data_IF_691721490002
#
_entry.id   IF_691721490002
#
_cell.length_a   1.000
_cell.length_b   1.000
_cell.length_c   1.000
_cell.angle_alpha   90.00
_cell.angle_beta   90.00
_cell.angle_gamma   90.00
#
_symmetry.space_group_name_H-M   'P 1'
#
loop_
_entity.id
_entity.type
_entity.pdbx_description
1 polymer ?
#
# COMPACT_ATOMS: atom_id res chain seq x y z
N UNK A 1 -13.19 -19.35 -4.45
CA UNK A 1 -14.60 -19.49 -5.67
C UNK A 1 -14.50 -19.77 -6.48
N UNK A 2 -13.61 -20.99 -7.05
CA UNK A 2 -12.97 -21.36 -8.53
C UNK A 2 -13.76 -20.38 -10.06
N UNK A 3 -14.80 -20.41 -10.53
CA UNK A 3 -15.51 -20.21 -11.13
C UNK A 3 -15.81 -18.29 -11.14
N UNK A 4 -14.67 -17.56 -10.02
CA UNK A 4 -14.78 -15.96 -9.93
C UNK A 4 -13.21 -15.93 -9.82
N UNK A 5 -12.48 -16.80 -9.43
CA UNK A 5 -10.95 -16.66 -9.22
C UNK A 5 -10.06 -16.87 -10.85
N UNK A 6 -9.04 -15.79 -11.08
CA UNK A 6 -8.93 -16.11 -12.45
C UNK A 6 -6.82 -16.14 -12.07
N UNK A 7 -6.83 -16.05 -10.64
CA UNK A 7 -5.44 -16.51 -9.68
C UNK A 7 -5.41 -18.08 -9.62
N UNK A 8 -4.29 -18.44 -10.08
CA UNK A 8 -3.88 -19.78 -9.82
C UNK A 8 -3.39 -20.32 -8.21
N UNK A 9 -3.60 -20.83 -7.59
CA UNK A 9 -2.80 -21.45 -6.11
C UNK A 9 -1.80 -22.32 -6.69
N UNK A 10 -0.85 -21.90 -5.18
CA UNK A 10 0.94 -22.33 -6.21
C UNK A 10 1.73 -21.25 -7.02
N UNK A 11 1.10 -20.74 -8.05
CA UNK A 11 1.28 -20.38 -9.46
C UNK A 11 1.64 -18.61 -8.83
N UNK A 12 -0.04 -17.91 -8.34
CA UNK A 12 0.24 -16.70 -8.38
C UNK A 12 -0.05 -16.29 -6.55
N UNK A 13 -0.61 -17.12 -6.05
CA UNK A 13 -0.47 -16.93 -4.41
C UNK A 13 -0.50 -18.61 -3.95
N UNK A 14 -0.16 -17.86 -2.24
CA UNK A 14 0.00 -19.26 -1.73
C UNK A 14 -1.36 -18.53 -0.93
N UNK A 15 -2.56 -19.65 -0.17
CA UNK A 15 -3.27 -19.18 0.47
C UNK A 15 -2.74 -20.02 1.88
N UNK A 16 -2.49 -19.60 3.28
CA UNK A 16 -2.49 -20.36 4.54
C UNK A 16 -3.14 -20.95 5.33
N UNK A 17 -3.61 -22.48 4.92
CA UNK A 17 -4.78 -22.50 5.83
C UNK A 17 -5.16 -23.30 7.23
N UNK A 18 -3.48 -23.21 7.76
CA UNK A 18 -2.88 -23.60 9.06
C UNK A 18 -3.56 -22.34 10.26
N UNK A 19 -4.19 -21.45 10.18
CA UNK A 19 -5.07 -20.64 10.61
C UNK A 19 -5.86 -21.30 11.65
N UNK A 20 -5.70 -21.26 12.82
CA UNK A 20 -7.02 -21.50 13.76
C UNK A 20 -7.50 -20.44 14.61
N UNK A 21 -8.81 -19.65 14.40
CA UNK A 21 -9.07 -18.53 15.34
C UNK A 21 -8.41 -19.28 16.32
N UNK A 22 -7.54 -18.00 17.55
CA UNK A 22 -7.06 -18.19 18.47
C UNK A 22 -8.81 -18.73 20.08
N UNK A 23 -8.46 -19.27 20.43
CA UNK A 23 -9.35 -19.49 21.80
C UNK A 23 -9.69 -17.65 22.23
N UNK A 24 -11.06 -17.57 22.64
CA UNK A 24 -11.06 -16.23 23.08
C UNK A 24 -10.83 -15.46 22.19
N UNK A 25 -10.47 -15.23 20.54
CA UNK A 25 -10.45 -14.09 20.48
C UNK A 25 -11.46 -13.61 19.14
N UNK A 26 -11.87 -12.31 18.86
CA UNK A 26 -12.77 -11.92 17.81
C UNK A 26 -12.11 -12.11 16.50
N UNK A 27 -11.05 -11.56 16.22
CA UNK A 27 -10.30 -11.98 15.01
C UNK A 27 -9.21 -13.12 14.81
N UNK A 28 -9.27 -13.38 13.78
CA UNK A 28 -8.12 -14.32 12.98
C UNK A 28 -7.76 -13.60 11.48
N UNK A 29 -6.62 -13.90 11.47
CA UNK A 29 -5.90 -13.55 10.21
C UNK A 29 -5.33 -14.76 9.54
N UNK A 30 -5.50 -14.46 8.18
CA UNK A 30 -4.86 -15.95 7.32
C UNK A 30 -3.90 -15.01 5.95
N UNK A 31 -2.70 -15.43 6.47
CA UNK A 31 -1.72 -15.17 5.39
C UNK A 31 -1.72 -15.48 4.24
N UNK A 32 -2.06 -14.72 2.90
CA UNK A 32 -2.23 -14.67 1.65
C UNK A 32 -0.50 -13.66 0.88
N UNK A 33 0.26 -14.97 0.64
CA UNK A 33 1.33 -14.57 -0.12
C UNK A 33 1.29 -14.57 -1.84
N UNK A 34 1.48 -13.28 -2.47
CA UNK A 34 1.44 -13.22 -4.09
C UNK A 34 3.02 -13.43 -4.14
N UNK A 35 3.08 -14.52 -5.40
CA UNK A 35 4.18 -14.43 -6.27
C UNK A 35 4.28 -13.61 -7.31
N UNK A 36 4.21 -12.23 -7.00
CA UNK A 36 5.42 -11.39 -7.60
C UNK A 36 5.77 -11.73 -8.84
N UNK A 37 6.62 -12.49 -8.91
CA UNK A 37 7.67 -13.07 -10.22
C UNK A 37 7.16 -13.68 -11.08
N UNK A 38 6.09 -14.53 -10.79
CA UNK A 38 4.99 -15.40 -11.93
C UNK A 38 3.67 -14.75 -12.72
N UNK A 39 3.46 -13.21 -11.71
CA UNK A 39 2.66 -12.88 -12.49
C UNK A 39 3.20 -11.86 -14.29
N UNK A 40 2.28 -12.05 -14.79
CA UNK A 40 2.33 -11.57 -16.12
C UNK A 40 1.94 -9.93 -16.19
N UNK A 41 2.75 -9.04 -16.71
CA UNK A 41 3.10 -7.84 -16.66
C UNK A 41 1.85 -7.06 -17.10
N UNK A 42 1.28 -5.69 -16.55
CA UNK A 42 -0.12 -5.72 -16.73
C UNK A 42 -1.68 -6.41 -16.94
N UNK A 43 -1.21 -7.17 -16.43
CA UNK A 43 -2.38 -8.49 -16.02
C UNK A 43 -2.73 -8.32 -14.97
N UNK A 44 -4.13 -7.87 -14.72
CA UNK A 44 -4.75 -8.19 -13.13
C UNK A 44 -5.64 -9.26 -13.12
N UNK A 45 -5.68 -9.88 -11.76
CA UNK A 45 -6.08 -11.15 -11.36
C UNK A 45 -6.78 -11.07 -10.24
N UNK A 46 -7.64 -11.89 -10.39
CA UNK A 46 -8.52 -11.55 -9.47
C UNK A 46 -8.57 -13.18 -8.16
N UNK A 47 -8.60 -13.41 -7.36
CA UNK A 47 -8.87 -14.22 -6.34
C UNK A 47 -10.71 -14.09 -5.74
N UNK A 48 -11.04 -15.01 -5.81
CA UNK A 48 -12.54 -15.13 -4.53
C UNK A 48 -12.56 -16.08 -3.40
N UNK A 49 -12.37 -15.14 -2.30
CA UNK A 49 -12.51 -16.28 -1.10
C UNK A 49 -13.85 -16.38 -0.38
N UNK A 50 -14.22 -17.35 -0.23
CA UNK A 50 -15.83 -17.53 1.09
C UNK A 50 -15.24 -18.63 1.84
N UNK A 51 -15.62 -17.86 3.38
CA UNK A 51 -15.79 -18.38 4.21
C UNK A 51 -16.89 -19.57 3.94
N UNK A 52 -17.00 -21.29 4.58
CA UNK A 52 -17.85 -22.04 4.33
C UNK A 52 -17.97 -22.49 5.86
N UNK A 53 -18.89 -22.73 6.15
CA UNK A 53 -19.51 -23.16 7.40
C UNK A 53 -19.06 -24.39 7.83
N UNK A 54 -18.64 -24.66 8.84
CA UNK A 54 -18.27 -25.70 9.75
C UNK A 54 -18.94 -26.25 10.97
N UNK A 55 -18.18 -27.10 11.80
CA UNK A 55 -18.67 -27.83 12.96
C UNK A 55 -18.74 -26.41 14.20
N UNK A 56 -17.84 -25.51 13.85
CA UNK A 56 -17.61 -24.66 14.87
C UNK A 56 -17.80 -23.38 14.62
N UNK A 57 -18.08 -22.81 13.47
CA UNK A 57 -18.41 -21.63 12.68
C UNK A 57 -19.59 -21.84 11.55
N UNK A 58 -20.69 -20.83 11.64
CA UNK A 58 -21.31 -20.33 10.70
C UNK A 58 -21.56 -19.14 10.31
N UNK A 59 -20.88 -18.77 8.94
CA UNK A 59 -20.82 -17.56 8.29
C UNK A 59 -22.59 -16.75 8.23
N UNK A 60 -22.50 -15.48 8.67
CA UNK A 60 -23.27 -14.49 8.58
C UNK A 60 -23.07 -13.69 7.42
N UNK A 61 -23.89 -12.68 7.12
CA UNK A 61 -23.79 -11.81 5.54
C UNK A 61 -22.52 -11.80 4.91
N UNK A 62 -21.88 -11.80 5.32
CA UNK A 62 -20.80 -11.16 4.46
C UNK A 62 -19.71 -12.28 4.47
N UNK A 63 -19.99 -13.20 2.91
CA UNK A 63 -19.63 -14.27 2.85
C UNK A 63 -18.06 -14.94 2.36
N UNK A 64 -18.46 -13.55 1.43
CA UNK A 64 -17.09 -13.56 0.02
C UNK A 64 -16.25 -12.05 0.53
N UNK A 65 -14.87 -12.52 -0.35
CA UNK A 65 -14.12 -11.29 -0.08
C UNK A 65 -13.41 -11.64 -1.61
N UNK A 66 -13.68 -10.68 -2.56
CA UNK A 66 -12.76 -10.31 -4.02
C UNK A 66 -11.54 -9.61 -3.70
N UNK A 67 -10.33 -10.03 -4.27
CA UNK A 67 -8.73 -9.11 -3.97
C UNK A 67 -8.51 -9.53 -5.17
N UNK A 68 -8.45 -8.06 -5.97
CA UNK A 68 -7.78 -7.56 -7.15
C UNK A 68 -6.38 -7.44 -7.01
N UNK A 69 -5.24 -7.93 -7.71
CA UNK A 69 -3.95 -7.62 -7.91
C UNK A 69 -3.41 -7.91 -9.24
N UNK A 70 -2.14 -7.10 -9.49
CA UNK A 70 -1.67 -7.01 -10.70
C UNK A 70 0.21 -6.86 -10.92
N UNK A 71 0.81 -7.13 -11.52
CA UNK A 71 2.42 -6.67 -11.74
C UNK A 71 1.97 -5.20 -12.40
N UNK A 72 1.16 -4.48 -12.60
CA UNK A 72 1.39 -3.38 -13.32
C UNK A 72 2.32 -2.34 -12.59
N UNK A 73 3.00 -2.02 -13.53
CA UNK A 73 3.56 -0.87 -13.42
C UNK A 73 3.16 0.45 -12.67
N UNK A 74 3.26 1.28 -11.50
CA UNK A 74 2.26 2.55 -10.88
C UNK A 74 3.19 3.56 -11.96
N UNK A 75 2.51 4.52 -12.21
CA UNK A 75 2.79 5.86 -12.74
C UNK A 75 3.65 6.67 -12.19
N UNK A 76 4.04 7.27 -12.10
CA UNK A 76 4.54 8.77 -11.45
C UNK A 76 3.30 9.70 -11.26
N UNK A 77 2.62 9.64 -9.86
CA UNK A 77 1.72 10.48 -9.86
C UNK A 77 1.68 12.17 -10.30
N UNK A 78 0.41 12.46 -10.87
CA UNK A 78 0.58 14.12 -11.11
C UNK A 78 1.67 15.39 -10.16
N UNK A 79 1.61 14.87 -8.58
CA UNK A 79 2.59 15.65 -7.84
C UNK A 79 3.38 15.53 -7.63
N UNK A 80 4.32 14.18 -8.39
CA UNK A 80 5.40 13.76 -8.22
C UNK A 80 6.50 15.10 -8.54
N UNK A 81 7.68 14.73 -7.72
CA UNK A 81 8.32 16.46 -7.90
C UNK A 81 9.86 15.76 -7.64
N UNK A 82 10.62 16.05 -8.97
CA UNK A 82 12.26 15.27 -8.92
C UNK A 82 13.06 15.97 -8.23
N UNK A 83 12.36 17.52 -7.75
CA UNK A 83 13.72 18.48 -6.89
C UNK A 83 12.94 18.37 -5.38
N UNK A 84 12.14 17.37 -5.24
CA UNK A 84 12.15 16.52 -4.09
C UNK A 84 12.41 15.09 -3.69
N UNK A 85 12.18 14.58 -4.88
CA UNK A 85 11.69 13.01 -4.57
C UNK A 85 13.02 12.37 -5.10
N UNK A 86 13.70 13.48 -5.92
CA UNK A 86 14.47 12.65 -7.48
C UNK A 86 13.58 12.21 -8.38
N UNK A 87 14.48 11.76 -9.16
CA UNK A 87 13.63 10.40 -10.41
C UNK A 87 12.93 9.73 -10.21
N UNK A 88 11.15 9.22 -10.07
CA UNK A 88 10.49 8.70 -10.19
C UNK A 88 11.43 7.36 -10.05
N UNK A 89 10.84 6.43 -8.52
CA UNK A 89 10.33 5.39 -9.19
C UNK A 89 9.29 4.69 -8.01
N UNK A 90 8.75 3.65 -8.23
CA UNK A 90 7.59 2.42 -7.58
C UNK A 90 8.12 2.65 -6.35
N UNK A 91 9.00 2.05 -5.76
CA UNK A 91 9.41 1.69 -4.76
C UNK A 91 9.30 2.76 -3.71
N UNK A 92 9.71 3.95 -4.41
CA UNK A 92 10.24 5.30 -3.33
C UNK A 92 8.83 5.96 -3.44
N UNK A 93 7.74 5.97 -4.57
CA UNK A 93 6.65 5.89 -4.59
C UNK A 93 5.63 5.28 -2.92
N UNK A 94 5.57 4.11 -3.00
CA UNK A 94 5.26 2.87 -2.02
C UNK A 94 6.29 3.42 -0.30
N UNK A 95 7.19 3.81 -0.71
CA UNK A 95 7.91 4.04 1.00
C UNK A 95 6.98 5.67 1.22
N UNK A 96 7.00 6.23 0.57
CA UNK A 96 6.69 7.78 0.50
C UNK A 96 4.76 7.50 1.14
N UNK A 97 4.18 6.31 0.56
CA UNK A 97 2.72 6.33 0.80
C UNK A 97 3.06 5.50 2.24
N UNK A 98 3.13 4.74 2.69
CA UNK A 98 3.92 3.95 3.89
C UNK A 98 4.08 4.97 4.76
N UNK A 99 5.47 5.64 4.80
CA UNK A 99 5.20 6.75 5.87
C UNK A 99 4.02 8.17 6.16
N UNK A 100 3.81 8.23 4.39
CA UNK A 100 2.47 8.95 4.82
C UNK A 100 1.03 8.03 6.03
N UNK A 101 0.79 7.07 5.69
CA UNK A 101 -0.33 6.38 6.21
C UNK A 101 0.26 6.64 8.00
N UNK A 102 2.07 5.86 8.29
CA UNK A 102 2.14 6.65 9.42
C UNK A 102 1.92 7.57 10.53
N UNK A 103 2.07 8.69 9.22
CA UNK A 103 2.38 9.76 9.63
C UNK A 103 0.54 10.27 10.69
N UNK A 104 -0.48 9.93 9.90
CA UNK A 104 -1.73 9.96 10.56
C UNK A 104 -1.89 10.24 11.92
N UNK A 105 -1.15 9.44 12.44
CA UNK A 105 -1.14 8.97 14.44
C UNK A 105 -0.54 10.70 14.98
N UNK A 106 0.21 11.65 14.26
CA UNK A 106 1.18 12.65 14.53
C UNK A 106 0.64 13.74 14.43
N UNK A 107 -0.26 14.00 13.37
CA UNK A 107 -1.70 14.78 12.90
C UNK A 107 -2.93 14.13 12.02
N UNK A 108 -3.77 13.91 12.65
CA UNK A 108 -4.87 13.17 12.08
C UNK A 108 -5.49 14.47 11.24
N UNK A 109 -5.93 15.87 11.73
CA UNK A 109 -6.17 16.91 11.04
C UNK A 109 -5.81 17.17 9.49
N UNK A 110 -4.44 17.17 9.37
CA UNK A 110 -3.58 17.38 8.33
C UNK A 110 -3.63 15.98 7.06
N UNK A 111 -3.55 15.02 7.96
CA UNK A 111 -3.51 13.38 7.11
C UNK A 111 -4.64 13.59 6.28
N UNK A 112 -5.98 14.06 7.09
CA UNK A 112 -7.52 13.59 6.40
C UNK A 112 -7.63 14.85 5.40
N UNK A 113 -6.89 15.99 5.27
CA UNK A 113 -6.91 16.83 4.52
C UNK A 113 -6.32 16.80 3.46
N UNK A 114 -5.10 15.99 3.28
CA UNK A 114 -4.97 15.79 2.37
C UNK A 114 -5.32 14.50 1.90
N UNK A 115 -5.80 13.57 2.64
CA UNK A 115 -6.44 12.27 2.27
C UNK A 115 -7.71 12.77 1.22
N UNK A 116 -8.22 13.58 1.70
CA UNK A 116 -9.23 14.45 1.10
C UNK A 116 -9.51 14.86 -0.37
N UNK A 117 -8.01 15.44 -0.80
CA UNK A 117 -7.81 15.97 -1.61
C UNK A 117 -7.00 14.61 -2.79
N UNK A 118 -6.16 13.98 -2.52
CA UNK A 118 -5.18 13.30 -3.26
C UNK A 118 -6.10 11.62 -2.94
N UNK A 119 -6.61 11.24 -2.02
CA UNK A 119 -7.05 10.20 -1.78
C UNK A 119 -6.11 9.49 -1.09
N UNK A 120 -6.74 8.04 -0.18
CA UNK A 120 -6.17 7.01 0.70
C UNK A 120 -4.46 6.77 0.38
N UNK A 121 -3.98 6.41 -0.59
CA UNK A 121 -2.88 5.99 -1.34
C UNK A 121 -2.18 7.13 -2.61
N UNK A 122 -2.61 8.90 -1.98
CA UNK A 122 -1.98 9.84 -2.83
C UNK A 122 -2.10 9.61 -4.63
N UNK A 123 -3.45 8.54 -4.56
CA UNK A 123 -3.46 7.97 -6.50
C UNK A 123 -4.73 9.01 -7.14
N UNK A 124 -5.22 9.69 -6.09
CA UNK A 124 -6.15 10.41 -6.76
C UNK A 124 -6.25 11.85 -6.76
N UNK A 125 -7.29 12.67 -7.71
CA UNK A 125 -7.25 14.36 -8.08
C UNK A 125 -6.46 14.73 -9.20
N UNK A 126 -5.82 15.62 -9.66
CA UNK A 126 -5.43 16.27 -10.81
C UNK A 126 -4.35 17.02 -9.68
N UNK A 127 -4.53 17.61 -8.66
CA UNK A 127 -3.81 18.29 -8.33
C UNK A 127 -2.34 18.17 -7.55
N UNK A 128 -1.48 19.09 -8.78
CA UNK A 128 0.11 18.65 -8.93
C UNK A 128 0.80 19.56 -7.53
N UNK A 129 0.43 20.08 -6.68
CA UNK A 129 1.10 21.10 -5.52
C UNK A 129 1.19 19.97 -4.63
N UNK A 130 0.70 18.95 -4.05
CA UNK A 130 0.69 18.43 -2.63
C UNK A 130 2.56 18.75 -1.92
N UNK A 131 3.30 18.74 -2.55
CA UNK A 131 5.05 18.98 -1.80
C UNK A 131 4.80 20.23 -1.91
N UNK A 132 4.69 21.16 -2.68
CA UNK A 132 4.53 22.56 -2.23
C UNK A 132 3.51 22.94 -1.73
N UNK A 133 2.48 22.99 -1.25
CA UNK A 133 1.59 24.08 -0.30
C UNK A 133 2.18 24.17 1.09
N UNK A 134 2.44 25.11 1.02
CA UNK A 134 2.78 25.54 1.97
C UNK A 134 2.42 24.89 3.59
N UNK A 135 1.16 25.11 3.80
CA UNK A 135 0.67 24.22 5.04
C UNK A 135 0.86 23.20 5.31
N UNK A 136 1.21 22.35 3.95
CA UNK A 136 1.69 20.76 3.88
C UNK A 136 3.19 20.77 4.47
N UNK A 137 4.23 21.65 3.88
CA UNK A 137 5.43 21.33 4.01
C UNK A 137 6.37 21.11 4.83
N UNK A 138 5.93 21.51 6.18
CA UNK A 138 6.63 21.30 7.55
C UNK A 138 5.85 20.02 8.24
N UNK A 139 4.81 19.20 7.85
CA UNK A 139 4.13 18.01 7.99
C UNK A 139 4.99 16.94 7.49
N UNK A 140 4.93 17.21 6.07
CA UNK A 140 5.34 16.38 4.96
C UNK A 140 7.01 16.04 5.27
N UNK A 141 7.58 17.25 5.29
CA UNK A 141 8.92 17.31 5.18
C UNK A 141 9.64 16.59 7.10
N UNK A 142 8.43 16.92 7.51
CA UNK A 142 9.49 16.07 9.37
C UNK A 142 8.67 15.01 8.98
N UNK A 143 7.29 14.20 8.92
CA UNK A 143 7.40 12.82 8.79
C UNK A 143 7.06 12.01 7.70
N UNK A 144 7.57 12.57 6.88
CA UNK A 144 7.84 11.97 5.35
C UNK A 144 9.00 11.62 4.91
N UNK A 145 9.55 13.11 4.11
CA UNK A 145 10.98 13.00 3.58
C UNK A 145 12.04 13.05 3.98
N UNK A 146 11.75 13.64 5.09
CA UNK A 146 13.41 13.07 6.59
C UNK A 146 13.36 11.71 6.95
N UNK A 147 12.34 10.82 7.41
CA UNK A 147 12.32 9.63 7.61
C UNK A 147 12.95 8.89 6.18
N UNK A 148 12.10 9.38 4.89
CA UNK A 148 12.63 8.55 3.36
C UNK A 148 14.09 8.72 3.41
N UNK A 149 14.54 10.16 3.20
CA UNK A 149 15.90 10.14 3.80
C UNK A 149 16.97 9.53 4.40
N UNK A 150 16.56 9.59 5.49
CA UNK A 150 17.11 8.83 6.72
C UNK A 150 16.87 7.10 6.06
N UNK A 151 16.51 6.27 5.68
CA UNK A 151 16.12 5.31 5.57
C UNK A 151 17.22 5.03 4.25
N UNK A 152 17.18 5.42 3.30
CA UNK A 152 18.16 5.36 2.09
C UNK A 152 19.58 5.46 2.75
N UNK A 153 19.52 6.72 3.50
CA UNK A 153 20.90 7.11 3.87
C UNK A 153 21.08 5.71 4.83
N UNK A 154 20.31 5.08 5.76
CA UNK A 154 21.00 4.28 6.60
C UNK A 154 21.22 2.64 6.01
N UNK A 155 20.58 2.99 4.90
CA UNK A 155 20.16 1.13 3.84
C UNK A 155 21.36 1.60 2.90
N UNK A 156 22.20 2.44 2.77
CA UNK A 156 23.41 2.60 1.74
C UNK A 156 22.50 2.56 0.32
N UNK A 157 21.47 2.32 0.04
CA UNK A 157 20.89 2.50 -0.93
C UNK A 157 20.74 3.94 -1.95
N UNK A 158 21.70 4.46 -1.60
CA UNK A 158 21.91 5.58 -2.45
C UNK A 158 21.57 5.90 -4.07
N UNK A 159 21.23 4.90 -4.90
CA UNK A 159 20.43 4.78 -6.00
C UNK A 159 19.10 5.55 -5.98
N UNK A 160 18.36 5.30 -4.99
CA UNK A 160 17.39 5.94 -4.29
C UNK A 160 16.73 7.00 -3.92
N UNK A 161 18.44 7.41 -3.25
CA UNK A 161 18.21 8.47 -2.81
C UNK A 161 17.63 10.04 -3.01
N UNK A 162 16.89 10.52 -1.91
CA UNK A 162 16.29 11.59 -2.43
C UNK A 162 16.66 12.78 -1.94
N UNK A 163 16.79 14.34 -2.58
CA UNK A 163 17.23 15.31 -1.97
C UNK A 163 16.76 15.74 -0.29
N UNK A 164 18.25 16.32 0.24
CA UNK A 164 18.04 16.38 1.70
C UNK A 164 16.76 17.22 1.94
N UNK A 165 15.81 16.81 2.74
CA UNK A 165 14.16 17.59 2.83
C UNK A 165 14.99 19.37 3.86
N UNK A 166 15.84 19.51 4.68
CA UNK A 166 16.42 20.30 4.99
C UNK A 166 17.41 21.13 4.68
N UNK A 167 17.21 21.77 3.03
CA UNK A 167 18.29 22.10 2.58
C UNK A 167 17.50 23.06 1.72
#
# INVERSE_FOLDING_TARGET
VKEKTTAQEGEHFTLSLENIMPKDSAMAFIPLDFHKLNLEKNKEYMLTLRLVENENYVPTDIRECVILFSNKDIEAPVWWRSDKLGDYNQEKLILFVDYYHQSKEKSSVIYEAIRKQWGENLDQGTATNLLTIYKYQGYLNRYILTPMYEYYFETNDLMYQIPNPNN
#
